data_IF_190649671968
#
_entry.id   IF_190649671968
#
_cell.length_a   1.000
_cell.length_b   1.000
_cell.length_c   1.000
_cell.angle_alpha   90.00
_cell.angle_beta   90.00
_cell.angle_gamma   90.00
#
_symmetry.space_group_name_H-M   'P 1'
#
loop_
_entity.id
_entity.type
_entity.pdbx_description
1 polymer ?
#
# COMPACT_ATOMS: atom_id res chain seq x y z
N UNK A 1 -16.93 -4.93 -24.17
CA UNK A 1 -16.12 -5.84 -22.89
C UNK A 1 -15.90 -4.86 -21.78
N UNK A 2 -16.38 -5.72 -20.73
CA UNK A 2 -15.92 -5.16 -19.44
C UNK A 2 -14.46 -5.01 -19.64
N UNK A 3 -13.78 -4.03 -19.30
CA UNK A 3 -12.29 -3.73 -19.33
C UNK A 3 -12.39 -4.28 -17.77
N UNK A 4 -11.53 -5.38 -17.29
CA UNK A 4 -11.29 -6.09 -16.62
C UNK A 4 -10.80 -5.09 -15.34
N UNK A 5 -11.48 -4.26 -14.73
CA UNK A 5 -10.17 -3.27 -14.05
C UNK A 5 -8.72 -3.70 -13.42
N UNK A 6 -7.79 -4.03 -13.94
CA UNK A 6 -6.03 -4.99 -13.14
C UNK A 6 -6.49 -4.04 -12.39
N UNK A 7 -6.61 -4.97 -11.36
CA UNK A 7 -6.46 -4.50 -9.85
C UNK A 7 -4.26 -4.36 -9.47
N UNK A 8 -3.95 -3.17 -9.48
CA UNK A 8 -2.36 -3.42 -9.39
C UNK A 8 -1.71 -4.00 -8.49
N UNK A 9 -1.14 -5.07 -8.79
CA UNK A 9 -0.26 -6.03 -7.37
C UNK A 9 0.58 -5.40 -6.93
N UNK A 10 0.34 -4.83 -6.21
CA UNK A 10 1.46 -3.85 -5.06
C UNK A 10 1.35 -4.58 -3.60
N UNK A 11 0.93 -5.50 -3.33
CA UNK A 11 1.35 -6.36 -1.95
C UNK A 11 2.57 -6.46 -1.87
N UNK A 12 2.99 -6.26 -0.34
CA UNK A 12 4.30 -6.18 -0.01
C UNK A 12 5.64 -5.36 -0.29
N UNK A 13 5.10 -4.50 -1.53
CA UNK A 13 5.90 -3.67 -2.39
C UNK A 13 6.44 -2.09 -1.44
N UNK A 14 7.29 -1.13 -1.33
CA UNK A 14 7.72 -0.33 -0.16
C UNK A 14 6.55 0.62 -1.34
N UNK A 15 5.89 1.34 -0.30
CA UNK A 15 4.79 2.28 -0.55
C UNK A 15 5.43 3.26 -1.54
N UNK A 16 6.45 3.66 -1.85
CA UNK A 16 6.94 4.68 -3.26
C UNK A 16 6.51 3.89 -4.53
N UNK A 17 7.24 2.66 -4.75
CA UNK A 17 6.94 1.60 -5.50
C UNK A 17 5.15 1.23 -6.05
N UNK A 18 4.95 1.30 -4.74
CA UNK A 18 3.40 0.68 -4.81
C UNK A 18 2.53 1.94 -5.60
N UNK A 19 3.36 3.50 -5.11
CA UNK A 19 2.58 4.58 -5.52
C UNK A 19 2.73 5.01 -7.48
N UNK A 20 4.28 4.68 -7.40
CA UNK A 20 4.68 4.58 -8.85
C UNK A 20 3.88 3.49 -9.69
N UNK A 21 3.69 2.63 -9.56
CA UNK A 21 3.12 1.64 -10.33
C UNK A 21 1.35 2.12 -10.31
N UNK A 22 0.30 2.16 -9.24
CA UNK A 22 -0.66 2.56 -9.31
C UNK A 22 -0.45 4.67 -10.36
N UNK A 23 0.15 4.85 -10.33
CA UNK A 23 -0.11 6.51 -11.11
C UNK A 23 0.35 6.26 -12.66
N UNK A 24 1.02 5.14 -13.07
CA UNK A 24 1.17 4.44 -14.63
C UNK A 24 -0.33 3.49 -14.46
N UNK A 25 -0.51 3.21 -13.85
CA UNK A 25 -1.75 2.29 -14.24
C UNK A 25 -2.60 3.49 -14.05
N UNK A 26 -2.93 4.84 -14.01
CA UNK A 26 -4.01 5.55 -13.60
C UNK A 26 -4.86 5.48 -12.78
N UNK A 27 -4.69 4.79 -11.54
CA UNK A 27 -5.47 4.82 -10.16
C UNK A 27 -4.92 5.87 -9.61
N UNK A 28 -6.02 6.25 -8.78
CA UNK A 28 -6.25 7.39 -7.67
C UNK A 28 -5.98 6.74 -6.23
N UNK A 29 -4.93 6.44 -5.64
CA UNK A 29 -5.00 5.41 -4.34
C UNK A 29 -4.46 6.56 -3.31
N UNK A 30 -5.59 6.21 -1.88
CA UNK A 30 -5.41 6.65 -0.75
C UNK A 30 -4.13 5.94 -0.04
N UNK A 31 -3.76 6.72 0.95
CA UNK A 31 -2.63 6.10 1.67
C UNK A 31 -2.95 5.91 3.25
N UNK A 32 -3.00 4.89 4.11
CA UNK A 32 -3.76 4.20 4.86
C UNK A 32 -2.61 3.92 6.07
N UNK A 33 -1.44 4.66 6.76
CA UNK A 33 -0.99 3.67 7.73
C UNK A 33 -1.23 3.50 8.97
N UNK A 34 -1.37 2.13 9.36
CA UNK A 34 -1.60 1.69 10.39
C UNK A 34 -0.09 2.09 11.77
N UNK A 35 -0.96 2.98 12.66
CA UNK A 35 -0.53 3.46 13.65
C UNK A 35 0.23 2.00 14.14
N UNK A 36 1.65 1.64 14.21
CA UNK A 36 2.10 1.04 15.67
C UNK A 36 1.91 1.68 16.80
N UNK A 37 1.10 0.49 18.16
CA UNK A 37 0.97 0.75 19.25
C UNK A 37 1.23 1.28 20.30
N UNK A 38 3.10 1.84 20.02
CA UNK A 38 3.85 2.18 20.37
C UNK A 38 5.14 3.48 20.03
N UNK A 39 4.32 4.18 19.06
CA UNK A 39 5.27 5.40 18.71
C UNK A 39 6.39 4.80 18.15
N UNK A 40 6.56 3.93 17.66
CA UNK A 40 8.04 3.77 16.87
C UNK A 40 8.38 4.31 15.75
N UNK A 41 8.71 5.73 15.54
CA UNK A 41 8.82 6.23 14.31
C UNK A 41 9.92 5.32 13.27
N UNK A 42 10.28 4.50 13.38
CA UNK A 42 11.53 3.73 12.04
C UNK A 42 11.13 2.56 11.77
N UNK A 43 11.21 2.44 10.40
CA UNK A 43 11.01 0.95 9.77
C UNK A 43 10.42 1.18 8.36
N UNK A 44 10.62 0.78 7.45
CA UNK A 44 10.35 0.32 6.14
C UNK A 44 8.74 0.12 5.90
N UNK A 45 7.83 0.97 5.19
CA UNK A 45 6.43 1.15 5.35
C UNK A 45 6.45 -0.24 3.65
N UNK A 46 5.69 -1.07 3.70
CA UNK A 46 5.16 -1.74 3.31
C UNK A 46 3.47 -1.66 2.97
N UNK A 47 3.60 -2.03 1.40
CA UNK A 47 1.89 -2.43 1.46
C UNK A 47 1.54 -3.52 1.86
N UNK A 48 0.27 -3.61 2.98
CA UNK A 48 -0.14 -4.79 3.28
C UNK A 48 -1.70 -4.99 2.75
N UNK A 49 -2.04 -4.20 2.30
CA UNK A 49 -3.73 -4.40 1.73
C UNK A 49 -3.88 -3.63 0.60
N UNK A 50 -4.55 -3.83 -0.32
CA UNK A 50 -5.02 -2.62 -1.49
C UNK A 50 -6.50 -3.00 -1.49
N UNK A 51 -7.87 -1.65 -1.09
CA UNK A 51 -8.90 -1.77 -1.17
C UNK A 51 -9.43 -1.28 -2.47
N UNK A 52 -10.01 -1.57 -3.28
CA UNK A 52 -10.76 -1.18 -4.33
C UNK A 52 -12.02 -0.11 -3.69
N UNK A 53 -12.04 0.70 -3.81
CA UNK A 53 -13.28 1.86 -3.16
C UNK A 53 -14.21 2.32 -4.11
N UNK A 54 -13.40 2.56 -5.59
CA UNK A 54 -14.14 2.55 -7.19
C UNK A 54 -13.29 2.39 -8.38
N UNK A 55 -13.68 2.24 -9.49
CA UNK A 55 -13.29 2.38 -10.50
C UNK A 55 -12.36 3.42 -10.72
N UNK A 56 -10.93 2.92 -10.93
CA UNK A 56 -9.56 3.66 -10.46
C UNK A 56 -9.12 4.35 -9.52
N UNK A 57 -9.76 3.97 -8.18
CA UNK A 57 -10.08 4.24 -7.30
C UNK A 57 -9.69 3.44 -5.49
N UNK A 58 -8.76 3.38 -5.08
CA UNK A 58 -8.22 2.72 -4.14
C UNK A 58 -7.65 3.24 -2.92
N UNK A 59 -7.78 2.62 -1.66
CA UNK A 59 -7.00 2.66 -0.53
C UNK A 59 -5.91 1.66 -0.04
N UNK A 60 -4.48 1.89 -0.28
CA UNK A 60 -3.30 1.14 0.18
C UNK A 60 -3.54 1.66 1.65
N UNK A 61 -3.28 0.18 2.40
CA UNK A 61 -3.04 0.18 3.44
C UNK A 61 -1.30 -0.34 3.67
N UNK A 62 -0.38 0.73 4.63
CA UNK A 62 0.31 0.42 4.84
C UNK A 62 1.03 0.19 6.21
N UNK A 63 2.05 -0.93 6.64
CA UNK A 63 2.32 -1.27 7.54
C UNK A 63 3.95 -1.19 7.56
N UNK A 64 4.17 -0.60 9.16
CA UNK A 64 6.14 -0.35 9.35
C UNK A 64 6.39 -1.97 9.50
N UNK A 65 7.49 -2.18 8.94
CA UNK A 65 8.20 -3.86 9.39
C UNK A 65 8.58 -2.80 10.86
N UNK A 66 8.48 -3.75 12.07
CA UNK A 66 9.19 -3.79 13.48
C UNK A 66 10.44 -5.04 12.60
N UNK A 67 11.57 -4.31 12.75
CA UNK A 67 12.89 -4.98 12.90
C UNK A 67 12.87 -5.76 14.36
N UNK A 68 11.95 -6.44 14.51
CA UNK A 68 11.98 -7.30 15.72
C UNK A 68 13.65 -7.38 15.98
N UNK A 69 13.74 -7.36 17.22
CA UNK A 69 15.24 -7.29 17.96
C UNK A 69 15.08 -8.98 17.28
N UNK A 70 16.59 -9.47 16.95
CA UNK A 70 17.17 -10.68 16.74
C UNK A 70 16.99 -11.43 18.07
N UNK A 71 16.78 -12.60 18.21
CA UNK A 71 16.48 -13.44 19.54
C UNK A 71 17.71 -13.90 20.01
#
# INVERSE_FOLDING_TARGET
>A
MPREEQIPDVLALKLEEALAICNQMGWQVEVQTTAPPRGISGGTERVVRFTVTAPGKGVLTVAREKTGKEV
#
